data_IF_645041758807
#
_entry.id   IF_645041758807
#
_cell.length_a   1.000
_cell.length_b   1.000
_cell.length_c   1.000
_cell.angle_alpha   90.00
_cell.angle_beta   90.00
_cell.angle_gamma   90.00
#
_symmetry.space_group_name_H-M   'P 1'
#
loop_
_entity.id
_entity.type
_entity.pdbx_description
1 polymer ?
#
# COMPACT_ATOMS: atom_id res chain seq x y z
N UNK A 1 19.91 17.45 -7.67
CA UNK A 1 19.66 16.25 -7.08
C UNK A 1 18.72 17.28 -5.96
N UNK A 2 17.29 16.95 -5.46
CA UNK A 2 17.20 16.71 -4.11
C UNK A 2 17.43 16.53 -2.87
N UNK A 3 17.83 17.65 -1.97
CA UNK A 3 17.89 17.18 -0.61
C UNK A 3 16.87 15.86 -0.53
N UNK A 4 17.42 14.71 1.14
CA UNK A 4 16.92 14.21 1.07
C UNK A 4 15.95 14.32 2.17
N UNK A 5 15.95 15.11 3.13
CA UNK A 5 14.81 15.86 4.14
C UNK A 5 13.87 16.48 3.40
N UNK A 6 14.39 17.14 1.82
CA UNK A 6 13.41 17.92 1.71
C UNK A 6 12.11 17.25 0.58
N UNK A 7 13.03 15.49 0.20
CA UNK A 7 12.57 14.71 -0.46
C UNK A 7 11.19 14.14 0.34
N UNK A 8 11.66 13.73 1.45
CA UNK A 8 10.87 13.11 2.91
C UNK A 8 9.70 14.36 3.47
N UNK A 9 10.08 15.81 3.09
CA UNK A 9 9.03 16.16 3.91
C UNK A 9 7.66 16.48 2.69
N UNK A 10 8.40 16.31 1.40
CA UNK A 10 6.96 16.42 0.17
C UNK A 10 6.19 15.53 0.35
N UNK A 11 6.99 13.98 0.30
CA UNK A 11 6.46 12.94 0.56
C UNK A 11 4.89 12.65 1.90
N UNK A 12 5.95 13.17 2.92
CA UNK A 12 5.40 13.17 4.49
C UNK A 12 3.69 14.30 4.22
N UNK A 13 3.71 15.50 3.17
CA UNK A 13 2.89 16.46 2.81
C UNK A 13 1.77 15.76 1.64
N UNK A 14 2.34 14.59 0.51
CA UNK A 14 1.57 14.05 -0.03
C UNK A 14 0.92 12.90 1.00
N UNK A 15 1.35 12.49 1.18
CA UNK A 15 0.80 11.51 2.07
C UNK A 15 -0.66 12.16 3.33
N UNK A 16 -0.03 12.99 3.50
CA UNK A 16 -1.35 13.91 4.66
C UNK A 16 -2.62 14.39 3.66
N UNK A 17 -2.11 14.96 2.51
CA UNK A 17 -2.83 15.03 1.55
C UNK A 17 -4.00 14.09 0.82
N UNK A 18 -3.21 13.11 0.25
CA UNK A 18 -3.56 11.70 0.08
C UNK A 18 -5.31 11.44 1.14
N UNK A 19 -4.02 11.26 1.93
CA UNK A 19 -5.12 10.32 3.45
C UNK A 19 -6.47 11.07 3.31
N UNK A 20 -6.60 12.70 3.35
CA UNK A 20 -7.53 13.49 3.40
C UNK A 20 -8.48 12.93 2.05
N UNK A 21 -8.19 13.15 1.08
CA UNK A 21 -9.00 13.03 -0.18
C UNK A 21 -9.54 11.67 0.09
N UNK A 22 -8.57 10.44 -0.11
CA UNK A 22 -9.02 9.19 0.65
C UNK A 22 -10.72 9.06 1.57
N UNK A 23 -10.22 9.66 2.84
CA UNK A 23 -11.30 9.36 3.94
C UNK A 23 -13.03 10.03 3.09
N UNK A 24 -12.80 10.96 2.44
CA UNK A 24 -14.73 10.81 2.13
C UNK A 24 -14.78 9.95 1.26
N UNK A 25 -14.49 9.50 0.29
CA UNK A 25 -15.02 8.62 -0.57
C UNK A 25 -14.70 6.87 0.02
N UNK A 26 -14.00 6.92 0.82
CA UNK A 26 -13.85 5.42 1.71
C UNK A 26 -14.92 5.41 2.46
N UNK A 27 -15.22 6.34 3.18
CA UNK A 27 -16.56 6.66 4.25
C UNK A 27 -18.00 6.25 3.03
N UNK A 28 -18.16 7.43 2.06
CA UNK A 28 -19.20 6.91 1.09
C UNK A 28 -19.34 5.51 0.53
N UNK A 29 -17.97 4.93 0.49
CA UNK A 29 -18.27 3.51 -0.20
C UNK A 29 -18.37 2.32 0.63
N UNK A 30 -17.98 2.64 2.13
CA UNK A 30 -18.11 1.55 3.47
C UNK A 30 -19.83 1.92 3.61
N UNK A 31 -20.24 2.81 3.39
CA UNK A 31 -22.09 2.64 3.72
C UNK A 31 -22.54 2.16 2.41
N UNK A 32 -21.95 2.48 1.17
CA UNK A 32 -22.63 1.86 0.31
C UNK A 32 -22.60 0.11 0.04
N UNK A 33 -21.22 -0.18 0.73
CA UNK A 33 -21.30 -1.13 0.32
C UNK A 33 -21.99 -2.04 1.59
N UNK A 34 -21.90 -1.41 2.88
CA UNK A 34 -23.08 -2.08 3.83
C UNK A 34 -24.69 -1.97 3.14
N UNK A 35 -24.81 -1.40 2.73
CA UNK A 35 -26.23 -1.31 2.16
C UNK A 35 -26.25 -2.08 1.12
N UNK A 36 -25.45 -2.62 0.17
CA UNK A 36 -25.14 -3.34 -0.46
C UNK A 36 -25.43 -4.48 -0.44
N UNK A 37 -24.66 -5.24 1.32
CA UNK A 37 -24.63 -6.58 1.10
C UNK A 37 -26.17 -6.52 2.60
N UNK A 38 -26.21 -5.24 2.82
CA UNK A 38 -27.69 -6.11 3.51
C UNK A 38 -29.17 -6.36 2.81
N UNK A 39 -28.56 -6.25 1.40
CA UNK A 39 -29.79 -5.86 0.71
C UNK A 39 -29.58 -7.42 -0.62
N UNK A 40 -28.39 -8.12 -0.23
CA UNK A 40 -27.73 -8.73 -1.19
C UNK A 40 -26.79 -10.36 0.00
N UNK A 41 -27.27 -11.31 -0.78
CA UNK A 41 -26.19 -12.19 0.17
C UNK A 41 -24.78 -12.56 -0.80
N UNK A 42 -24.40 -11.33 -1.06
CA UNK A 42 -22.84 -11.08 -1.57
C UNK A 42 -21.72 -11.67 -0.51
N UNK A 43 -21.03 -11.94 -1.20
CA UNK A 43 -19.49 -11.97 0.19
C UNK A 43 -18.83 -10.80 0.09
N UNK A 44 -18.75 -10.56 2.12
CA UNK A 44 -18.15 -9.75 2.60
C UNK A 44 -16.37 -9.88 2.75
N UNK A 45 -16.00 -10.59 1.44
CA UNK A 45 -14.78 -10.90 1.16
C UNK A 45 -14.20 -9.71 0.29
N UNK A 46 -15.10 -9.43 -1.04
CA UNK A 46 -14.83 -8.40 -1.88
C UNK A 46 -14.70 -6.64 -1.34
N UNK A 47 -15.07 -6.51 -0.06
CA UNK A 47 -15.15 -5.29 0.40
C UNK A 47 -13.41 -5.31 1.04
N UNK A 48 -13.21 -6.20 1.50
CA UNK A 48 -11.35 -6.38 1.85
C UNK A 48 -10.44 -5.69 0.91
N UNK A 49 -11.34 -5.72 -0.92
CA UNK A 49 -10.17 -5.38 -2.02
C UNK A 49 -10.52 -3.83 -1.78
N UNK A 50 -11.94 -3.70 -2.02
CA UNK A 50 -12.24 -2.39 -2.01
C UNK A 50 -11.97 -1.04 -0.86
N UNK A 51 -12.01 -1.41 0.42
CA UNK A 51 -11.74 -1.15 1.55
C UNK A 51 -10.12 -0.86 2.15
N UNK A 52 -9.25 -2.25 1.76
CA UNK A 52 -8.09 -2.06 2.06
C UNK A 52 -7.34 -2.31 0.73
N UNK A 53 -7.28 -3.24 -0.04
CA UNK A 53 -6.10 -3.16 -1.26
C UNK A 53 -6.40 -1.43 -2.33
N UNK A 54 -7.52 -0.89 -2.26
CA UNK A 54 -7.75 -0.07 -3.38
C UNK A 54 -6.90 1.31 -2.63
N UNK A 55 -7.20 2.15 -1.27
CA UNK A 55 -6.41 2.94 -1.00
C UNK A 55 -5.05 2.87 -0.85
N UNK A 56 -4.53 1.59 -0.38
CA UNK A 56 -3.28 1.07 -0.43
C UNK A 56 -2.21 1.30 -1.67
N UNK A 57 -3.18 0.78 -2.86
CA UNK A 57 -2.93 0.89 -4.72
C UNK A 57 -2.57 2.49 -4.90
N UNK A 58 -3.74 3.18 -4.03
CA UNK A 58 -3.42 4.45 -4.49
C UNK A 58 -2.68 5.45 -3.79
N UNK A 59 -2.12 4.94 -3.11
CA UNK A 59 -1.14 5.67 -2.35
C UNK A 59 0.18 5.35 -2.64
N UNK A 60 0.29 3.71 -2.98
CA UNK A 60 2.02 3.58 -3.61
C UNK A 60 1.81 4.06 -5.20
N UNK A 61 0.63 4.07 -5.66
CA UNK A 61 1.01 5.25 -6.92
C UNK A 61 1.39 6.33 -6.75
N UNK A 62 0.73 7.13 -6.12
CA UNK A 62 1.20 8.39 -6.01
C UNK A 62 3.06 8.39 -5.16
N UNK A 63 3.27 7.97 -4.05
CA UNK A 63 4.48 7.60 -3.97
C UNK A 63 5.54 7.15 -5.28
N UNK A 64 5.33 6.27 -6.19
CA UNK A 64 5.81 5.89 -7.58
C UNK A 64 5.38 7.15 -8.19
N UNK A 65 4.76 7.57 -8.44
CA UNK A 65 4.89 9.13 -9.32
C UNK A 65 5.71 10.29 -8.58
N UNK A 66 5.74 10.79 -7.31
CA UNK A 66 6.73 11.35 -6.70
C UNK A 66 8.25 10.90 -6.49
N UNK A 67 8.47 9.79 -6.39
CA UNK A 67 9.65 8.89 -6.06
C UNK A 67 10.25 9.16 -7.73
N UNK A 68 9.60 8.91 -8.91
CA UNK A 68 10.10 9.23 -10.40
C UNK A 68 10.63 10.55 -10.76
N UNK A 69 9.74 11.50 -10.12
CA UNK A 69 10.45 12.93 -9.95
C UNK A 69 11.51 13.25 -9.83
N UNK A 70 11.92 12.55 -8.50
CA UNK A 70 13.18 13.17 -7.70
C UNK A 70 14.43 12.23 -8.60
N UNK A 71 14.49 11.68 -9.60
CA UNK A 71 15.53 11.01 -9.64
C UNK A 71 15.16 10.28 -11.23
N UNK A 72 16.13 11.17 -12.17
CA UNK A 72 15.96 10.64 -14.08
C UNK A 72 16.57 9.27 -14.00
N UNK A 73 17.37 8.97 -13.50
CA UNK A 73 17.94 7.39 -13.87
C UNK A 73 17.29 6.49 -14.31
N UNK A 74 17.30 5.78 -15.25
CA UNK A 74 16.41 4.93 -15.82
C UNK A 74 16.32 3.65 -15.01
N UNK A 75 17.64 2.85 -14.57
CA UNK A 75 17.87 1.50 -13.53
C UNK A 75 17.08 2.21 -12.07
N UNK A 76 17.12 3.07 -12.02
CA UNK A 76 16.55 3.62 -10.27
C UNK A 76 14.39 3.38 -10.68
N UNK A 77 14.66 4.36 -12.29
CA UNK A 77 13.06 4.32 -12.12
C UNK A 77 12.32 3.03 -12.74
N UNK A 78 13.63 2.40 -13.12
CA UNK A 78 12.87 0.60 -13.35
C UNK A 78 12.39 -0.21 -12.11
N UNK A 79 13.54 0.43 -10.97
CA UNK A 79 13.25 -0.23 -9.72
C UNK A 79 12.21 0.09 -8.91
N UNK A 80 11.72 1.76 -9.21
CA UNK A 80 10.59 1.85 -8.16
C UNK A 80 9.66 1.81 -8.98
N UNK A 81 9.45 1.66 -10.52
CA UNK A 81 8.30 0.77 -10.99
C UNK A 81 7.88 -0.88 -10.57
N UNK A 82 9.00 -1.61 -10.65
CA UNK A 82 8.97 -3.14 -10.11
C UNK A 82 8.47 -3.06 -8.52
N UNK A 83 8.83 -1.83 -7.68
CA UNK A 83 8.48 -1.77 -6.03
C UNK A 83 7.09 -1.84 -6.25
N UNK A 84 6.38 -1.06 -7.46
CA UNK A 84 4.96 -0.37 -7.52
C UNK A 84 4.06 -1.80 -8.16
N UNK A 85 5.10 -2.57 -8.92
CA UNK A 85 4.40 -4.17 -9.70
C UNK A 85 4.10 -5.09 -8.60
N UNK A 86 5.03 -5.04 -7.84
CA UNK A 86 5.42 -6.29 -6.21
C UNK A 86 4.09 -5.00 -5.17
N UNK A 87 3.89 -3.82 -5.28
CA UNK A 87 2.56 -3.75 -4.26
C UNK A 87 1.19 -4.10 -4.91
N UNK A 88 0.97 -4.37 -6.84
CA UNK A 88 0.24 -4.80 -7.28
C UNK A 88 -0.43 -6.44 -7.19
N UNK A 89 0.83 -7.41 -6.47
CA UNK A 89 0.94 -8.71 -6.58
C UNK A 89 -0.55 -9.04 -4.95
N UNK A 90 -0.76 -8.17 -4.02
CA UNK A 90 -1.05 -8.19 -2.88
C UNK A 90 -2.52 -8.25 -3.48
N UNK A 91 -3.40 -7.19 -4.28
CA UNK A 91 -4.66 -7.18 -4.30
C UNK A 91 -5.06 -8.31 -5.67
N UNK A 92 -4.43 -9.20 -6.29
CA UNK A 92 -3.92 -9.97 -6.99
C UNK A 92 -4.15 -11.58 -6.57
N UNK A 93 -3.42 -11.41 -5.62
CA UNK A 93 -3.40 -12.78 -4.48
C UNK A 93 -4.58 -12.70 -3.86
N UNK A 94 -4.85 -11.86 -2.92
CA UNK A 94 -6.35 -11.90 -2.66
C UNK A 94 -7.37 -12.03 -3.39
N UNK A 95 -7.55 -11.35 -4.67
CA UNK A 95 -8.84 -11.74 -5.55
C UNK A 95 -8.99 -13.38 -5.75
N UNK A 96 -7.24 -13.88 -6.09
CA UNK A 96 -7.03 -15.21 -6.80
C UNK A 96 -7.52 -15.81 -5.70
N UNK A 97 -7.40 -15.54 -4.35
CA UNK A 97 -7.91 -16.22 -2.71
C UNK A 97 -9.11 -16.13 -2.90
N UNK A 98 -10.13 -15.27 -2.83
CA UNK A 98 -11.70 -15.42 -2.87
C UNK A 98 -11.64 -16.14 -3.74
N UNK A 99 -12.04 -15.99 -5.02
CA UNK A 99 -12.46 -17.17 -6.50
C UNK A 99 -11.90 -18.35 -5.62
N UNK A 100 -11.18 -18.83 -5.16
CA UNK A 100 -10.55 -19.99 -5.05
C UNK A 100 -11.62 -20.44 -3.69
N UNK A 101 -12.15 -19.36 -2.73
CA UNK A 101 -13.34 -19.87 -1.80
C UNK A 101 -14.63 -19.79 -2.03
N UNK A 102 -14.81 -18.76 -3.53
CA UNK A 102 -16.14 -19.13 -3.99
C UNK A 102 -16.17 -20.25 -4.83
N UNK A 103 -15.03 -20.78 -5.39
CA UNK A 103 -15.26 -21.97 -6.33
C UNK A 103 -14.91 -23.48 -5.54
N UNK A 104 -14.79 -23.53 -3.88
CA UNK A 104 -14.63 -24.37 -2.64
C UNK A 104 -13.60 -24.97 -2.89
N UNK A 105 -12.39 -24.38 -3.45
CA UNK A 105 -11.08 -24.90 -3.70
C UNK A 105 -10.66 -24.86 -2.28
N UNK A 106 -10.57 -23.84 -1.58
CA UNK A 106 -10.32 -23.83 0.11
C UNK A 106 -11.54 -23.17 0.79
N UNK A 107 -10.93 -23.23 1.69
CA UNK A 107 -11.64 -22.92 3.34
C UNK A 107 -11.28 -21.79 3.44
N UNK A 108 -12.50 -21.21 3.87
CA UNK A 108 -12.14 -19.84 4.64
C UNK A 108 -11.30 -19.53 6.16
N UNK A 109 -10.82 -20.86 6.49
CA UNK A 109 -9.67 -20.97 7.16
C UNK A 109 -8.18 -21.24 6.52
N UNK A 110 -8.51 -21.97 5.52
CA UNK A 110 -7.24 -21.93 4.57
C UNK A 110 -6.96 -20.40 3.97
N UNK A 111 -7.98 -19.52 3.78
CA UNK A 111 -8.07 -17.96 2.99
C UNK A 111 -6.85 -17.21 3.97
N UNK A 112 -7.47 -17.47 5.54
CA UNK A 112 -6.82 -16.96 6.44
C UNK A 112 -5.29 -16.85 6.18
N UNK A 113 -5.03 -18.39 6.87
CA UNK A 113 -3.97 -18.59 6.44
C UNK A 113 -2.61 -18.33 5.30
N UNK A 114 -2.80 -18.54 4.17
CA UNK A 114 -2.58 -18.37 2.58
C UNK A 114 -2.17 -16.92 2.50
N UNK A 115 -3.12 -16.41 2.93
CA UNK A 115 -3.36 -14.44 3.31
C UNK A 115 -2.17 -13.96 4.06
N UNK A 116 -1.96 -15.08 5.11
CA UNK A 116 -1.20 -13.91 6.53
C UNK A 116 0.17 -14.68 5.57
N UNK A 117 0.29 -15.72 5.07
CA UNK A 117 1.82 -15.91 4.54
C UNK A 117 2.43 -15.55 3.81
N UNK A 118 1.35 -14.44 2.78
CA UNK A 118 1.05 -14.29 1.19
C UNK A 118 1.54 -12.88 2.21
N UNK A 119 0.88 -12.39 2.54
CA UNK A 119 1.50 -10.63 3.65
C UNK A 119 3.01 -10.51 3.94
N UNK A 120 3.07 -11.59 4.53
CA UNK A 120 4.43 -11.87 5.40
C UNK A 120 5.41 -11.88 4.27
N UNK A 121 5.55 -13.16 2.94
CA UNK A 121 5.99 -12.80 1.92
C UNK A 121 6.48 -11.31 1.35
N UNK A 122 5.44 -10.62 0.94
CA UNK A 122 5.03 -9.55 0.35
C UNK A 122 5.92 -8.44 1.30
N UNK A 123 6.05 -8.30 2.29
CA UNK A 123 7.04 -7.51 3.15
C UNK A 123 8.45 -7.70 3.37
N UNK A 124 8.78 -9.30 3.33
CA UNK A 124 10.06 -9.44 3.61
C UNK A 124 10.95 -9.19 1.91
N UNK A 125 10.28 -9.47 0.77
CA UNK A 125 10.20 -9.20 -0.61
C UNK A 125 10.48 -7.18 -1.16
N UNK A 126 9.89 -6.56 0.01
CA UNK A 126 10.04 -5.32 -0.52
C UNK A 126 11.64 -4.97 0.03
N UNK A 127 12.12 -5.54 1.38
CA UNK A 127 13.56 -4.90 1.93
C UNK A 127 14.24 -5.33 1.22
N UNK A 128 14.75 -6.12 -0.10
CA UNK A 128 15.32 -5.85 -1.11
C UNK A 128 15.66 -5.19 -2.13
N UNK A 129 14.63 -4.39 -2.32
CA UNK A 129 14.28 -3.88 -3.51
C UNK A 129 14.54 -2.21 -2.72
N UNK A 130 14.19 -2.23 -1.29
CA UNK A 130 14.39 -0.51 -0.86
C UNK A 130 16.21 -0.28 -0.81
N UNK A 131 16.82 -2.09 -0.32
CA UNK A 131 18.12 -2.05 -0.48
C UNK A 131 18.26 -1.40 -1.60
N UNK A 132 18.14 -2.12 -2.84
CA UNK A 132 18.91 -1.46 -4.41
C UNK A 132 18.40 -0.44 -4.48
N UNK A 133 17.86 0.25 -4.36
CA UNK A 133 17.05 1.62 -4.36
C UNK A 133 18.25 2.52 -3.61
N UNK A 134 18.68 2.42 -2.26
CA UNK A 134 19.56 2.91 -1.29
C UNK A 134 20.76 3.01 -2.14
N UNK A 135 21.18 1.65 -2.27
CA UNK A 135 22.49 1.68 -3.40
C UNK A 135 22.69 2.43 -4.50
N UNK A 136 21.82 2.95 -5.34
CA UNK A 136 21.73 3.47 -6.42
C UNK A 136 21.06 5.07 -6.33
N UNK A 137 20.20 5.17 -5.44
CA UNK A 137 19.91 6.81 -4.80
C UNK A 137 20.03 7.00 -3.26
N UNK A 138 21.52 7.37 -2.48
CA UNK A 138 21.54 7.48 -1.43
C UNK A 138 20.33 8.28 -0.97
N UNK A 139 20.19 9.26 -1.50
CA UNK A 139 18.88 10.46 -1.14
C UNK A 139 17.48 9.18 -1.24
N UNK A 140 17.03 8.36 -1.65
CA UNK A 140 16.07 7.48 -1.28
C UNK A 140 15.62 7.37 -0.24
N UNK A 141 13.96 7.74 -0.27
CA UNK A 141 13.35 7.84 0.82
C UNK A 141 12.61 6.05 0.78
N UNK A 142 12.55 5.38 1.91
CA UNK A 142 12.45 4.68 2.11
C UNK A 142 10.97 4.26 2.40
N UNK A 143 10.33 3.01 2.54
CA UNK A 143 8.81 3.12 3.11
C UNK A 143 8.85 3.07 4.46
N UNK A 144 9.85 2.23 5.00
CA UNK A 144 10.20 2.18 6.49
C UNK A 144 10.40 3.53 7.30
N UNK A 145 11.28 4.02 6.21
CA UNK A 145 11.50 5.52 7.32
C UNK A 145 9.83 6.52 7.17
N UNK A 146 9.69 6.52 5.80
CA UNK A 146 8.20 7.20 5.83
C UNK A 146 7.12 6.76 7.49
N UNK A 147 7.25 5.51 7.54
CA UNK A 147 6.47 4.94 8.38
C UNK A 147 7.07 5.26 9.89
N UNK A 148 8.06 4.88 10.01
CA UNK A 148 8.69 5.47 11.33
C UNK A 148 8.71 6.86 11.71
N UNK A 149 9.15 8.05 10.62
CA UNK A 149 8.60 9.38 10.89
C UNK A 149 7.27 9.53 11.46
N UNK A 150 6.27 9.11 10.90
CA UNK A 150 5.00 9.07 11.42
C UNK A 150 4.46 8.75 12.29
N UNK A 151 5.31 7.74 12.88
CA UNK A 151 4.79 6.73 14.10
C UNK A 151 5.42 8.02 15.40
N UNK A 152 6.45 8.53 15.36
CA UNK A 152 7.36 9.35 16.16
C UNK A 152 6.97 10.83 16.09
N UNK A 153 6.15 11.38 14.82
CA UNK A 153 5.25 12.87 14.83
C UNK A 153 3.47 12.29 15.50
N UNK A 154 3.43 10.91 15.21
CA UNK A 154 2.22 10.88 16.05
C UNK A 154 2.63 10.65 18.22
N UNK A 155 3.45 9.38 18.18
CA UNK A 155 3.63 10.07 19.51
C UNK A 155 4.10 11.31 20.08
N UNK A 156 4.86 12.09 19.09
CA UNK A 156 4.89 13.62 20.16
C UNK A 156 3.56 14.23 20.17
N UNK A 157 2.69 13.67 19.57
CA UNK A 157 1.30 14.89 19.40
C UNK A 157 0.32 14.26 20.74
N UNK A 158 0.68 12.57 21.27
CA UNK A 158 0.56 12.36 22.25
C UNK A 158 0.79 12.47 23.44
N UNK A 159 1.71 13.12 23.49
CA UNK A 159 2.63 13.70 24.50
C UNK A 159 2.81 15.12 25.06
N UNK A 160 1.37 15.64 24.14
CA UNK A 160 1.74 17.22 24.55
C UNK A 160 0.15 17.54 24.72
#
# INVERSE_FOLDING_TARGET
MVDHEVRLERMLKDDKKRKKQLTLPLVGAIVLTFFYIWTTNVFLLYAMIFFGQFPALYKSWHRKKLLLSFNEDKRYQQLVRSEFLLGLTSPLLVLILITSVELEWISLFMFVIVAFIGIMVLLILSFPIDRKLKEIDPLHVTGVELGHVQLQRKKRKSEA
#
